data_IF_931132792459
#
_entry.id   IF_931132792459
#
_cell.length_a   1.000
_cell.length_b   1.000
_cell.length_c   1.000
_cell.angle_alpha   90.00
_cell.angle_beta   90.00
_cell.angle_gamma   90.00
#
_symmetry.space_group_name_H-M   'P 1'
#
loop_
_entity.id
_entity.type
_entity.pdbx_description
1 polymer ?
#
# COMPACT_ATOMS: atom_id res chain seq x y z
N UNK A 1 1.17 10.02 -22.50
CA UNK A 1 0.41 9.62 -23.77
C UNK A 1 -0.96 9.30 -23.43
N UNK A 2 -1.08 9.56 -22.17
CA UNK A 2 -2.90 8.62 -21.71
C UNK A 2 -3.11 7.69 -21.58
N UNK A 3 -1.63 6.81 -21.24
CA UNK A 3 -1.60 5.17 -21.08
C UNK A 3 -2.03 4.79 -19.55
N UNK A 4 -2.20 6.04 -18.92
CA UNK A 4 -2.39 5.80 -17.36
C UNK A 4 -3.25 6.64 -16.55
N UNK A 5 -4.27 6.17 -15.44
CA UNK A 5 -5.22 6.53 -14.82
C UNK A 5 -4.60 6.86 -13.42
N UNK A 6 -5.16 7.66 -12.59
CA UNK A 6 -5.78 7.62 -11.76
C UNK A 6 -6.33 7.54 -10.91
N UNK A 7 -7.07 6.66 -9.64
CA UNK A 7 -8.35 6.66 -9.44
C UNK A 7 -8.35 7.41 -7.94
N UNK A 8 -8.51 8.25 -7.85
CA UNK A 8 -9.31 8.53 -5.97
C UNK A 8 -10.52 7.86 -5.60
N UNK A 9 -10.49 7.21 -4.50
CA UNK A 9 -11.32 5.96 -4.42
C UNK A 9 -11.62 6.60 -2.48
N UNK A 10 -12.90 6.03 -1.77
CA UNK A 10 -13.02 5.63 -0.82
C UNK A 10 -12.95 4.52 -0.44
N UNK A 11 -12.01 4.20 0.55
CA UNK A 11 -11.10 2.89 0.30
C UNK A 11 -12.58 1.95 1.87
N UNK A 12 -12.58 0.72 1.27
CA UNK A 12 -13.53 -0.18 2.22
C UNK A 12 -12.58 -1.43 2.14
N UNK A 13 -12.08 -1.47 4.31
CA UNK A 13 -11.08 -2.61 4.42
C UNK A 13 -9.82 -2.43 3.60
N UNK A 14 -8.97 -3.73 4.13
CA UNK A 14 -8.29 -3.57 3.23
C UNK A 14 -8.25 -3.92 1.71
N UNK A 15 -7.06 -2.93 1.28
CA UNK A 15 -6.81 -3.34 -0.21
C UNK A 15 -5.59 -3.86 -0.58
N UNK A 16 -4.98 -4.55 0.42
CA UNK A 16 -4.13 -5.55 0.46
C UNK A 16 -4.36 -7.07 0.88
N UNK A 17 -3.93 -8.16 0.22
CA UNK A 17 -4.27 -9.05 0.66
C UNK A 17 -3.42 -9.82 1.67
N UNK A 18 -2.95 -9.19 2.92
CA UNK A 18 -2.39 -9.54 4.14
C UNK A 18 -3.02 -8.13 5.15
N UNK A 19 -4.03 -7.76 4.75
CA UNK A 19 -5.05 -7.23 6.07
C UNK A 19 -4.44 -5.98 6.36
N UNK A 20 -3.90 -5.34 5.22
CA UNK A 20 -3.07 -3.77 5.30
C UNK A 20 -3.59 -2.97 4.44
N UNK A 21 -4.04 -1.65 5.17
CA UNK A 21 -4.98 -0.65 3.97
C UNK A 21 -4.05 -0.31 3.00
N UNK A 22 -2.43 -0.81 2.66
CA UNK A 22 -1.78 -0.42 1.11
C UNK A 22 -0.70 -1.50 0.95
N UNK A 23 -0.97 -1.92 -0.36
CA UNK A 23 -0.31 -3.29 -0.65
C UNK A 23 1.17 -2.24 -0.42
N UNK A 24 1.77 -1.21 -0.17
CA UNK A 24 3.34 -0.21 -0.09
C UNK A 24 3.27 -0.52 0.99
N UNK A 25 3.09 -1.75 1.99
CA UNK A 25 3.14 -1.55 3.19
C UNK A 25 4.68 -1.95 3.67
N UNK A 26 5.85 -1.84 2.89
CA UNK A 26 6.97 -1.88 2.75
C UNK A 26 7.79 -0.37 1.94
N UNK A 27 9.11 -0.08 2.68
CA UNK A 27 9.88 1.17 2.08
C UNK A 27 11.17 0.42 2.63
N UNK A 28 11.72 1.04 1.23
CA UNK A 28 13.63 0.61 0.66
C UNK A 28 14.07 2.07 2.23
N UNK A 29 15.06 1.63 3.07
CA UNK A 29 15.58 2.86 3.89
C UNK A 29 17.12 1.67 3.99
N UNK A 30 17.76 2.65 3.22
CA UNK A 30 19.12 2.71 3.26
C UNK A 30 18.91 1.17 1.91
N UNK A 31 19.82 -0.09 2.40
CA UNK A 31 20.09 -1.11 1.81
C UNK A 31 18.67 -2.32 2.56
N UNK A 32 17.82 -1.62 2.95
CA UNK A 32 16.67 -2.95 4.27
C UNK A 32 15.38 -2.28 3.52
N UNK A 33 14.94 -3.14 3.41
CA UNK A 33 13.46 -3.37 3.49
C UNK A 33 12.30 -3.27 4.42
N UNK A 34 11.88 -2.31 4.98
CA UNK A 34 11.37 -1.95 6.31
C UNK A 34 9.65 -2.01 6.15
N UNK A 35 9.10 -2.83 7.29
CA UNK A 35 7.57 -3.29 7.08
C UNK A 35 7.81 -1.32 7.70
N UNK A 36 6.91 -0.56 7.24
CA UNK A 36 6.52 0.54 7.71
C UNK A 36 5.17 0.82 8.46
N UNK A 37 3.78 -0.43 8.02
CA UNK A 37 2.47 -0.89 7.96
C UNK A 37 2.41 -1.60 8.83
N UNK A 38 1.70 -1.63 9.75
CA UNK A 38 0.66 -3.12 10.19
C UNK A 38 -0.68 -3.50 9.97
N UNK A 39 -0.75 -4.96 9.76
CA UNK A 39 -2.21 -4.98 9.64
C UNK A 39 -3.41 -4.33 10.80
N UNK A 40 -4.00 -4.08 9.74
CA UNK A 40 -5.83 -3.31 9.97
C UNK A 40 -6.33 -4.82 11.34
N UNK A 41 -6.62 -3.74 12.45
CA UNK A 41 -7.69 -5.08 13.30
C UNK A 41 -8.91 -5.68 13.05
#
# INVERSE_FOLDING_TARGET
DGDTLLLLIEQTGAACHTNRESCFYKQKQGDDWVTIEEPME
#
